data_IF_694908400591
#
_entry.id   IF_694908400591
#
_cell.length_a   1.000
_cell.length_b   1.000
_cell.length_c   1.000
_cell.angle_alpha   90.00
_cell.angle_beta   90.00
_cell.angle_gamma   90.00
#
_symmetry.space_group_name_H-M   'P 1'
#
loop_
_entity.id
_entity.type
_entity.pdbx_description
1 polymer ?
#
# COMPACT_ATOMS: atom_id res chain seq x y z
N UNK A 1 25.97 -5.22 -5.17
CA UNK A 1 24.49 -4.22 -5.71
C UNK A 1 24.48 -5.28 -7.04
N UNK A 2 23.74 -6.62 -6.67
CA UNK A 2 23.60 -7.44 -8.20
C UNK A 2 22.31 -7.90 -8.38
N UNK A 3 21.53 -7.39 -7.75
CA UNK A 3 20.00 -8.20 -7.40
C UNK A 3 19.28 -7.42 -8.63
N UNK A 4 19.40 -6.69 -8.96
CA UNK A 4 18.11 -5.70 -9.41
C UNK A 4 18.37 -5.60 -11.10
N UNK A 5 19.35 -6.32 -11.42
CA UNK A 5 19.85 -6.85 -13.45
C UNK A 5 19.35 -7.67 -13.54
N UNK A 6 19.32 -8.38 -12.31
CA UNK A 6 18.47 -10.00 -12.38
C UNK A 6 17.37 -10.28 -12.65
N UNK A 7 16.43 -9.35 -12.89
CA UNK A 7 14.84 -9.03 -12.66
C UNK A 7 14.57 -9.11 -14.29
N UNK A 8 15.03 -7.97 -14.67
CA UNK A 8 14.68 -8.11 -16.09
C UNK A 8 15.02 -8.65 -16.92
N UNK A 9 15.82 -9.66 -16.91
CA UNK A 9 16.92 -10.67 -17.83
C UNK A 9 15.66 -11.86 -17.54
N UNK A 10 14.99 -12.19 -16.25
CA UNK A 10 14.13 -13.09 -16.68
C UNK A 10 13.24 -13.14 -17.67
N UNK A 11 12.38 -12.21 -17.93
CA UNK A 11 11.55 -11.41 -19.30
C UNK A 11 12.12 -11.70 -20.67
N UNK A 12 13.37 -11.66 -20.60
CA UNK A 12 14.38 -11.66 -22.26
C UNK A 12 15.08 -12.95 -22.16
N UNK A 13 15.67 -13.57 -21.65
CA UNK A 13 16.38 -14.94 -21.93
C UNK A 13 15.78 -16.29 -20.72
N UNK A 14 15.50 -17.33 -21.59
CA UNK A 14 15.27 -18.38 -20.67
C UNK A 14 16.40 -19.20 -19.82
N UNK A 15 16.85 -18.71 -18.62
CA UNK A 15 18.26 -19.35 -17.89
C UNK A 15 18.10 -21.08 -17.37
N UNK A 16 17.15 -21.25 -18.50
CA UNK A 16 16.62 -22.85 -17.82
C UNK A 16 16.60 -23.53 -19.34
N UNK A 17 17.07 -22.74 -20.35
CA UNK A 17 16.56 -23.18 -21.67
C UNK A 17 18.79 -24.39 -21.53
N UNK A 18 18.36 -25.62 -22.28
CA UNK A 18 19.69 -25.98 -22.41
C UNK A 18 19.76 -27.20 -21.10
N UNK A 19 19.97 -26.86 -20.22
CA UNK A 19 19.58 -27.43 -18.73
C UNK A 19 20.29 -28.52 -19.07
N UNK A 20 21.09 -30.01 -19.00
CA UNK A 20 21.79 -31.34 -19.38
C UNK A 20 20.59 -32.51 -18.52
N UNK A 21 19.57 -30.98 -17.41
CA UNK A 21 19.19 -32.40 -16.38
C UNK A 21 17.46 -32.01 -16.49
N UNK A 22 17.14 -31.01 -17.81
CA UNK A 22 15.50 -30.53 -18.16
C UNK A 22 15.12 -31.38 -18.94
N UNK A 23 14.19 -31.62 -19.42
CA UNK A 23 13.49 -31.54 -20.50
C UNK A 23 13.11 -30.00 -20.98
N UNK A 24 12.92 -29.93 -22.61
CA UNK A 24 12.27 -28.48 -23.20
C UNK A 24 11.31 -27.98 -22.67
N UNK A 25 10.40 -29.09 -22.34
CA UNK A 25 8.98 -28.81 -21.44
C UNK A 25 9.13 -28.05 -20.24
N UNK A 26 10.10 -28.72 -19.47
CA UNK A 26 10.17 -28.71 -17.99
C UNK A 26 11.07 -26.97 -17.78
N UNK A 27 11.84 -27.07 -18.80
CA UNK A 27 12.63 -25.69 -18.81
C UNK A 27 12.18 -24.44 -18.66
N UNK A 28 10.82 -24.58 -20.38
CA UNK A 28 9.49 -23.33 -20.50
C UNK A 28 8.65 -23.50 -19.00
N UNK A 29 8.07 -24.48 -18.44
CA UNK A 29 7.53 -24.56 -17.64
C UNK A 29 7.81 -23.94 -16.26
N UNK A 30 9.35 -24.02 -16.09
CA UNK A 30 10.03 -23.58 -14.63
C UNK A 30 10.52 -22.25 -15.57
N UNK A 31 10.55 -21.83 -16.44
CA UNK A 31 10.68 -19.92 -17.24
C UNK A 31 9.40 -19.69 -16.79
N UNK A 32 8.71 -19.33 -17.02
CA UNK A 32 6.79 -19.36 -16.78
C UNK A 32 6.64 -19.12 -15.25
N UNK A 33 7.02 -20.29 -14.62
CA UNK A 33 7.00 -19.84 -13.42
C UNK A 33 7.86 -18.69 -12.20
N UNK A 34 8.92 -18.87 -12.90
CA UNK A 34 9.47 -17.58 -12.36
C UNK A 34 9.55 -16.15 -13.01
N UNK A 35 8.77 -15.82 -13.77
CA UNK A 35 8.12 -14.76 -14.77
C UNK A 35 6.89 -14.49 -13.93
N UNK A 36 6.02 -15.26 -13.74
CA UNK A 36 4.90 -15.31 -12.31
C UNK A 36 5.24 -14.75 -11.73
N UNK A 37 6.32 -15.88 -10.42
CA UNK A 37 6.48 -15.10 -9.24
C UNK A 37 7.49 -13.66 -8.73
N UNK A 38 8.23 -12.94 -10.18
CA UNK A 38 8.39 -12.05 -10.46
C UNK A 38 7.11 -10.93 -10.17
N UNK A 39 6.47 -11.24 -11.07
CA UNK A 39 5.31 -10.54 -11.94
C UNK A 39 3.96 -10.45 -10.35
N UNK A 40 4.13 -11.17 -9.18
CA UNK A 40 3.37 -11.36 -8.19
C UNK A 40 4.44 -10.45 -7.06
N UNK A 41 5.74 -10.56 -7.09
CA UNK A 41 6.50 -9.82 -6.41
C UNK A 41 6.42 -8.08 -6.44
N UNK A 42 6.22 -7.89 -7.76
CA UNK A 42 5.57 -6.55 -8.29
C UNK A 42 4.89 -5.79 -7.77
N UNK A 43 3.88 -7.03 -7.67
CA UNK A 43 2.19 -6.88 -7.62
C UNK A 43 1.86 -6.25 -6.26
N UNK A 44 2.75 -7.41 -5.36
CA UNK A 44 3.00 -7.30 -3.91
C UNK A 44 3.46 -6.06 -3.51
N UNK A 45 4.45 -5.67 -4.05
CA UNK A 45 5.35 -4.50 -3.69
C UNK A 45 4.53 -3.23 -4.29
N UNK A 46 3.78 -3.16 -5.39
CA UNK A 46 3.06 -2.06 -5.84
C UNK A 46 1.45 -2.06 -4.90
N UNK A 47 1.10 -2.71 -4.81
CA UNK A 47 -0.51 -3.11 -3.55
C UNK A 47 0.44 -2.38 -2.16
N UNK A 48 1.19 -2.64 -1.41
CA UNK A 48 1.72 -2.53 -0.22
C UNK A 48 2.09 -0.95 -0.27
N UNK A 49 2.51 -0.57 -1.06
CA UNK A 49 3.15 1.10 -1.00
C UNK A 49 1.75 2.04 -1.55
N UNK A 50 0.29 1.29 -2.35
CA UNK A 50 -0.67 2.01 -2.31
C UNK A 50 -1.51 1.85 -1.57
N UNK A 51 -1.54 0.81 -0.33
CA UNK A 51 -2.30 0.65 0.46
C UNK A 51 -1.70 1.53 1.89
N UNK A 52 -0.33 1.75 2.22
CA UNK A 52 0.54 2.54 2.76
C UNK A 52 0.37 4.45 2.50
N UNK A 53 0.40 4.75 1.47
CA UNK A 53 0.22 5.76 0.61
C UNK A 53 -1.32 6.13 1.36
N UNK A 54 -2.29 5.34 1.38
CA UNK A 54 -3.63 5.80 1.23
C UNK A 54 -3.85 5.78 2.55
N UNK A 55 -3.72 4.89 3.39
CA UNK A 55 -3.55 5.00 5.11
C UNK A 55 -3.31 6.00 5.68
N UNK A 56 -2.00 6.50 5.19
CA UNK A 56 -1.10 8.47 5.50
C UNK A 56 -2.40 9.04 5.07
N UNK A 57 -2.77 9.54 4.02
CA UNK A 57 -3.91 10.35 3.59
C UNK A 57 -5.11 10.73 4.50
N UNK A 58 -5.40 9.17 4.81
CA UNK A 58 -6.87 9.18 5.50
C UNK A 58 -6.58 9.17 6.91
N UNK A 59 -5.48 9.31 7.26
CA UNK A 59 -5.15 9.52 8.80
C UNK A 59 -5.07 10.73 9.01
N UNK A 60 -4.40 11.51 8.10
CA UNK A 60 -4.21 13.17 7.86
C UNK A 60 -5.54 13.83 8.19
N UNK A 61 -6.38 13.08 6.90
CA UNK A 61 -8.05 13.83 6.99
C UNK A 61 -8.62 14.04 8.19
N UNK A 62 -8.18 12.34 9.06
CA UNK A 62 -8.95 12.15 9.96
C UNK A 62 -8.75 12.71 11.18
N UNK A 63 -7.08 13.62 11.30
CA UNK A 63 -6.72 14.20 12.44
C UNK A 63 -7.04 15.87 12.18
N UNK A 64 -6.99 15.86 10.73
CA UNK A 64 -7.72 17.32 10.90
C UNK A 64 -9.24 17.53 11.44
N UNK A 65 -9.80 16.49 10.79
CA UNK A 65 -11.38 16.51 11.02
C UNK A 65 -11.51 16.69 12.67
N UNK A 66 -10.81 15.77 13.64
CA UNK A 66 -10.46 15.45 15.13
C UNK A 66 -10.75 17.03 15.58
N UNK A 67 -9.76 17.62 15.06
CA UNK A 67 -9.06 19.09 15.44
C UNK A 67 -10.17 20.08 15.54
N UNK A 68 -11.08 19.65 14.19
CA UNK A 68 -11.68 20.94 13.80
C UNK A 68 -13.19 20.78 15.03
N UNK A 69 -13.27 19.56 15.40
CA UNK A 69 -14.40 19.07 15.45
C UNK A 69 -14.34 19.17 17.38
N UNK A 70 -13.36 19.08 17.78
CA UNK A 70 -13.23 19.86 19.05
C UNK A 70 -13.29 21.47 19.52
N UNK A 71 -12.73 21.83 18.53
CA UNK A 71 -13.20 23.37 18.48
C UNK A 71 -15.20 24.13 18.54
N UNK A 72 -15.17 22.54 17.24
CA UNK A 72 -17.03 23.11 17.28
C UNK A 72 -17.56 22.29 18.64
N UNK A 73 -17.20 21.00 18.86
CA UNK A 73 -17.75 20.76 20.22
C UNK A 73 -17.42 22.34 21.47
N UNK A 74 -16.42 22.64 21.31
CA UNK A 74 -16.15 23.16 22.70
C UNK A 74 -17.46 24.73 22.50
N UNK A 75 -17.31 25.25 21.24
CA UNK A 75 -18.25 26.49 21.51
C UNK A 75 -19.57 25.87 21.49
N UNK A 76 -20.00 24.81 21.12
CA UNK A 76 -21.26 24.41 21.19
C UNK A 76 -21.72 23.90 22.61
N UNK A 77 -20.82 23.30 23.41
CA UNK A 77 -20.80 23.18 24.79
C UNK A 77 -20.56 24.63 25.64
N UNK A 78 -19.71 25.94 25.09
CA UNK A 78 -20.05 27.06 25.90
C UNK A 78 -21.26 27.69 25.39
N UNK A 79 -21.79 27.57 24.14
CA UNK A 79 -22.88 28.28 23.60
C UNK A 79 -24.15 27.78 24.36
N UNK A 80 -24.19 26.39 25.09
CA UNK A 80 -25.10 26.25 25.64
C UNK A 80 -24.80 26.85 27.28
N UNK A 81 -23.93 26.51 27.71
CA UNK A 81 -23.38 26.91 29.27
C UNK A 81 -23.68 28.70 29.33
N UNK A 82 -23.31 29.39 28.82
CA UNK A 82 -24.00 30.47 28.08
C UNK A 82 -25.56 30.92 28.12
N UNK A 83 -26.32 29.95 27.41
CA UNK A 83 -28.47 30.16 27.93
C UNK A 83 -28.67 29.86 28.92
N UNK A 84 -27.85 28.28 29.59
CA UNK A 84 -28.40 28.25 30.88
C UNK A 84 -27.98 28.66 32.01
N UNK A 85 -26.77 29.94 31.98
CA UNK A 85 -26.69 30.85 32.75
C UNK A 85 -27.66 32.07 32.65
N UNK A 86 -27.79 32.55 31.65
CA UNK A 86 -28.88 33.59 31.75
C UNK A 86 -30.14 33.18 32.02
N UNK A 87 -30.35 31.52 32.27
CA UNK A 87 -31.93 31.34 32.32
C UNK A 87 -32.15 31.32 34.07
N UNK A 88 -30.72 30.91 34.47
CA UNK A 88 -30.75 31.27 35.81
C UNK A 88 -30.36 32.68 36.62
N UNK A 89 -30.16 33.49 36.31
CA UNK A 89 -30.12 34.67 36.92
C UNK A 89 -31.79 35.70 36.64
#
# INVERSE_FOLDING_TARGET
>A
MSTAASVHSIFVTNPYEKHPQLSETEAEILWEYAKLAQTVKEITAKTKRLTSQNDETTRERLRWLEQRMGVVLTLFKASIWGVISDQQS
#
